data_IF_831846106769
#
_entry.id   IF_831846106769
#
_cell.length_a   1.000
_cell.length_b   1.000
_cell.length_c   1.000
_cell.angle_alpha   90.00
_cell.angle_beta   90.00
_cell.angle_gamma   90.00
#
_symmetry.space_group_name_H-M   'P 1'
#
loop_
_entity.id
_entity.type
_entity.pdbx_description
1 polymer ?
#
# COMPACT_ATOMS: atom_id res chain seq x y z
N UNK A 1 25.52 -6.65 21.92
CA UNK A 1 24.99 -7.72 21.47
C UNK A 1 24.10 -6.98 20.59
N UNK A 2 23.56 -6.48 19.11
CA UNK A 2 22.87 -6.15 18.81
C UNK A 2 21.37 -6.66 19.18
N UNK A 3 20.63 -5.54 19.56
CA UNK A 3 19.18 -5.98 20.20
C UNK A 3 18.16 -6.35 18.83
N UNK A 4 17.12 -7.62 19.12
CA UNK A 4 16.55 -8.19 18.41
C UNK A 4 15.87 -7.11 17.32
N UNK A 5 15.69 -6.14 18.06
CA UNK A 5 14.70 -5.23 17.02
C UNK A 5 15.84 -4.52 16.01
N UNK A 6 17.12 -4.18 16.41
CA UNK A 6 18.21 -3.88 15.57
C UNK A 6 18.24 -4.87 14.40
N UNK A 7 18.49 -6.20 14.70
CA UNK A 7 18.85 -6.87 13.59
C UNK A 7 17.58 -7.06 12.30
N UNK A 8 16.00 -6.96 13.13
CA UNK A 8 14.99 -6.92 12.17
C UNK A 8 15.58 -5.68 11.43
N UNK A 9 14.87 -4.86 12.28
CA UNK A 9 15.38 -3.32 10.80
C UNK A 9 16.68 -3.31 10.18
N UNK A 10 17.50 -3.97 10.60
CA UNK A 10 18.66 -3.99 9.73
C UNK A 10 18.44 -5.02 8.44
N UNK A 11 17.48 -5.65 8.59
CA UNK A 11 17.54 -6.90 7.32
C UNK A 11 16.14 -6.15 6.98
N UNK A 12 14.93 -5.69 7.44
CA UNK A 12 13.70 -4.53 6.81
C UNK A 12 14.25 -3.93 5.89
N UNK A 13 15.38 -3.07 6.11
CA UNK A 13 15.80 -2.03 5.59
C UNK A 13 16.48 -2.71 4.12
N UNK A 14 17.52 -3.92 4.32
CA UNK A 14 18.61 -4.11 3.69
C UNK A 14 17.34 -4.79 2.29
N UNK A 15 16.63 -5.87 2.98
CA UNK A 15 15.33 -6.31 1.86
C UNK A 15 14.48 -5.27 1.01
N UNK A 16 14.05 -4.23 1.61
CA UNK A 16 13.37 -2.80 0.99
C UNK A 16 14.29 -1.85 0.25
N UNK A 17 15.03 -1.91 0.67
CA UNK A 17 16.27 -0.96 -0.03
C UNK A 17 15.33 -0.93 -1.81
N UNK A 18 14.97 -1.76 -1.95
CA UNK A 18 14.70 -1.93 -4.21
C UNK A 18 13.39 -1.14 -4.17
N UNK A 19 12.67 -0.43 -3.05
CA UNK A 19 11.61 -0.28 -3.21
C UNK A 19 11.25 1.28 -2.64
N UNK A 20 12.36 1.39 -1.70
CA UNK A 20 12.04 2.44 -0.81
C UNK A 20 12.29 4.26 -1.84
N UNK A 21 11.21 4.71 -1.49
CA UNK A 21 11.24 6.45 -2.43
C UNK A 21 10.81 6.30 -3.19
N UNK A 22 10.39 4.81 -3.84
CA UNK A 22 9.35 4.80 -5.27
C UNK A 22 8.35 5.03 -4.99
N UNK A 23 7.69 6.22 -6.03
CA UNK A 23 5.95 6.72 -6.13
C UNK A 23 5.54 4.88 -6.31
N UNK A 24 5.60 4.09 -7.31
CA UNK A 24 4.99 2.55 -7.77
C UNK A 24 5.13 2.00 -6.40
N UNK A 25 5.87 2.06 -5.20
CA UNK A 25 5.17 1.48 -4.12
C UNK A 25 4.79 2.23 -3.02
N UNK A 26 4.08 3.02 -3.31
CA UNK A 26 3.77 4.29 -2.32
C UNK A 26 4.56 5.17 -1.59
N UNK A 27 5.55 5.44 -1.79
CA UNK A 27 6.89 6.03 -1.22
C UNK A 27 7.34 5.79 -0.04
N UNK A 28 7.84 4.66 0.27
CA UNK A 28 8.02 3.28 1.22
C UNK A 28 8.77 4.10 2.84
N UNK A 29 8.92 4.08 3.74
CA UNK A 29 9.45 4.71 4.62
C UNK A 29 9.05 3.96 6.04
N UNK A 30 9.86 4.19 7.01
CA UNK A 30 9.99 2.88 8.18
C UNK A 30 9.63 4.87 9.27
N UNK A 31 8.91 4.17 10.26
CA UNK A 31 9.17 4.34 11.50
C UNK A 31 9.40 3.48 12.95
N UNK A 32 10.26 3.64 13.84
CA UNK A 32 10.48 3.12 15.17
C UNK A 32 9.43 3.41 16.01
N UNK A 33 8.91 2.93 16.65
CA UNK A 33 8.50 3.57 18.37
C UNK A 33 8.56 2.70 19.56
N UNK A 34 9.62 3.04 20.02
CA UNK A 34 9.60 2.47 21.65
C UNK A 34 8.76 2.38 22.71
N UNK A 35 8.56 1.50 24.00
CA UNK A 35 7.71 1.61 24.88
C UNK A 35 8.21 0.61 25.80
N UNK A 36 7.72 0.38 27.20
CA UNK A 36 7.87 -0.28 27.97
C UNK A 36 6.45 -0.78 28.81
N UNK A 37 6.41 -1.80 29.26
CA UNK A 37 4.94 -2.62 29.90
C UNK A 37 5.78 -2.89 31.05
N UNK A 38 5.65 -3.03 32.51
CA UNK A 38 6.29 -3.00 33.08
C UNK A 38 7.83 -3.69 32.71
N UNK A 39 8.40 -5.02 33.36
CA UNK A 39 9.90 -5.20 32.92
C UNK A 39 10.19 -5.42 31.40
N UNK A 40 9.09 -5.70 30.35
CA UNK A 40 9.12 -5.64 29.57
C UNK A 40 9.53 -4.51 28.43
N UNK A 41 10.63 -4.63 27.36
CA UNK A 41 10.36 -3.88 26.26
C UNK A 41 9.86 -3.86 25.06
N UNK A 42 9.35 -3.30 24.77
CA UNK A 42 8.91 -3.29 23.11
C UNK A 42 9.60 -2.36 22.15
N UNK A 43 9.38 -2.71 20.99
CA UNK A 43 9.70 -1.97 19.85
C UNK A 43 9.19 -1.98 18.50
N UNK A 44 8.37 -1.34 17.47
CA UNK A 44 7.24 -1.33 16.87
C UNK A 44 8.06 -0.54 15.47
N UNK A 45 8.16 -1.27 14.90
CA UNK A 45 8.86 -1.21 13.08
C UNK A 45 8.18 -1.29 12.29
N UNK A 46 7.17 0.19 12.35
CA UNK A 46 6.21 0.30 11.03
C UNK A 46 7.04 0.77 9.78
N UNK A 47 6.15 0.27 8.77
CA UNK A 47 6.56 0.54 7.43
C UNK A 47 5.48 1.20 6.88
N UNK A 48 5.83 2.28 6.39
CA UNK A 48 4.61 3.49 5.83
C UNK A 48 4.45 3.76 4.45
N UNK A 49 3.55 3.61 3.91
CA UNK A 49 3.25 3.81 2.58
C UNK A 49 1.96 4.62 2.22
N UNK A 50 1.82 5.28 0.76
CA UNK A 50 0.66 5.44 0.36
C UNK A 50 0.09 4.61 -1.46
N UNK A 51 -1.34 4.84 -1.16
CA UNK A 51 -1.96 4.64 -1.90
C UNK A 51 -2.51 5.78 -2.98
N UNK A 52 -3.38 6.10 -4.10
CA UNK A 52 -4.10 7.14 -4.62
C UNK A 52 -4.55 7.64 -4.06
N UNK A 53 -4.96 8.46 -4.01
CA UNK A 53 -5.94 9.49 -3.63
C UNK A 53 -5.20 10.11 -1.75
N UNK A 54 -4.42 9.92 -1.42
CA UNK A 54 -3.92 10.39 -0.57
C UNK A 54 -4.00 9.38 1.00
N UNK A 55 -4.85 8.52 0.63
CA UNK A 55 -4.63 6.97 1.89
C UNK A 55 -3.28 6.78 2.44
N UNK A 56 -3.13 6.82 3.59
CA UNK A 56 -1.70 6.21 3.94
C UNK A 56 -1.66 4.82 4.73
N UNK A 57 -1.00 4.42 4.79
CA UNK A 57 -1.65 2.54 5.19
C UNK A 57 -0.02 2.31 5.71
N UNK A 58 0.01 1.20 6.82
CA UNK A 58 0.87 1.02 7.37
C UNK A 58 0.96 -0.40 7.88
N UNK A 59 2.38 -1.31 7.34
CA UNK A 59 2.71 -2.62 8.38
C UNK A 59 3.25 -2.42 9.31
N UNK A 60 2.61 -3.25 10.47
CA UNK A 60 3.80 -3.27 11.91
C UNK A 60 4.42 -4.64 12.11
N UNK A 61 5.54 -4.33 12.73
CA UNK A 61 6.46 -5.27 13.36
C UNK A 61 6.37 -5.00 14.34
N UNK A 62 5.76 -5.65 15.68
CA UNK A 62 5.81 -5.45 16.74
C UNK A 62 7.32 -6.33 17.93
N UNK A 63 8.49 -6.22 17.96
CA UNK A 63 9.28 -6.75 18.55
C UNK A 63 9.13 -6.68 20.12
N UNK A 64 8.74 -8.19 20.91
CA UNK A 64 9.38 -8.25 22.69
C UNK A 64 10.55 -8.84 22.50
N UNK A 65 11.25 -8.03 23.02
CA UNK A 65 12.32 -7.82 23.54
C UNK A 65 13.31 -8.94 24.38
N UNK A 66 12.07 -9.17 25.41
CA UNK A 66 12.16 -9.97 26.63
C UNK A 66 11.66 -11.37 25.83
N UNK A 67 10.84 -11.68 25.35
CA UNK A 67 10.39 -13.07 24.86
C UNK A 67 11.30 -13.60 23.56
N UNK A 68 11.63 -12.68 23.00
CA UNK A 68 12.42 -12.56 21.00
C UNK A 68 11.22 -12.70 20.40
N UNK A 69 9.73 -12.18 20.79
CA UNK A 69 9.10 -12.54 19.96
C UNK A 69 8.62 -11.26 18.86
N UNK A 70 8.01 -11.58 17.76
CA UNK A 70 7.98 -10.95 17.04
C UNK A 70 6.17 -11.05 16.26
N UNK A 71 5.46 -10.21 16.22
CA UNK A 71 4.24 -9.50 16.24
C UNK A 71 3.91 -8.75 14.83
N UNK A 72 3.01 -9.62 14.45
CA UNK A 72 2.51 -8.29 13.36
C UNK A 72 0.93 -8.72 12.46
N UNK A 73 0.47 -7.86 11.51
CA UNK A 73 -1.03 -8.64 11.15
C UNK A 73 -0.99 -8.76 10.06
N UNK A 74 -1.05 -10.21 9.38
CA UNK A 74 -1.63 -10.82 8.18
C UNK A 74 -3.41 -10.22 8.18
N UNK A 75 -3.60 -10.08 7.01
CA UNK A 75 -4.80 -9.62 7.17
C UNK A 75 -5.95 -9.73 8.22
N UNK A 76 -6.79 -10.10 8.39
CA UNK A 76 -7.31 -10.00 10.20
C UNK A 76 -6.79 -10.85 10.84
N UNK A 77 -5.63 -11.54 10.72
CA UNK A 77 -4.90 -12.24 11.79
C UNK A 77 -3.44 -12.11 12.74
N UNK A 78 -3.61 -11.78 13.55
CA UNK A 78 -2.49 -11.63 14.27
C UNK A 78 -1.33 -12.94 14.34
N UNK A 79 -0.06 -12.79 13.80
CA UNK A 79 0.86 -14.13 13.70
C UNK A 79 1.90 -13.53 14.27
N UNK A 80 2.37 -14.55 15.41
CA UNK A 80 3.20 -14.34 16.39
C UNK A 80 4.60 -14.97 15.92
N UNK A 81 5.93 -14.75 15.82
CA UNK A 81 7.14 -15.67 15.45
C UNK A 81 8.21 -15.66 16.25
N UNK A 82 8.97 -16.67 16.15
CA UNK A 82 10.61 -16.08 16.88
C UNK A 82 11.48 -15.75 15.88
N UNK A 83 11.09 -16.20 14.38
CA UNK A 83 11.51 -16.37 13.17
C UNK A 83 11.64 -15.16 12.58
N UNK A 84 13.13 -14.36 12.39
CA UNK A 84 13.29 -13.23 11.80
C UNK A 84 12.70 -13.20 10.53
N UNK A 85 12.86 -14.37 9.75
CA UNK A 85 12.78 -14.19 8.26
C UNK A 85 11.43 -14.64 7.80
N UNK A 86 10.79 -15.15 8.95
CA UNK A 86 9.04 -14.83 8.05
C UNK A 86 8.45 -13.62 8.43
N UNK A 87 8.96 -12.68 9.65
CA UNK A 87 8.28 -11.52 9.52
C UNK A 87 8.59 -10.82 8.17
N UNK A 88 10.20 -10.58 8.17
CA UNK A 88 10.89 -10.11 6.57
C UNK A 88 9.62 -10.75 5.25
N UNK A 89 9.42 -11.71 5.02
CA UNK A 89 9.21 -12.21 4.14
C UNK A 89 7.29 -11.82 3.86
N UNK A 90 6.52 -11.44 4.62
CA UNK A 90 5.39 -11.34 4.78
C UNK A 90 5.58 -9.98 4.12
N UNK A 91 6.34 -8.74 5.34
CA UNK A 91 6.50 -7.59 5.08
C UNK A 91 6.82 -7.30 3.04
N UNK A 92 7.87 -8.32 2.73
CA UNK A 92 8.65 -8.14 1.61
C UNK A 92 7.29 -8.43 0.71
N UNK A 93 6.18 -9.62 0.59
CA UNK A 93 5.38 -10.13 -0.18
C UNK A 93 4.26 -8.98 -0.01
N UNK A 94 4.39 -8.61 0.99
CA UNK A 94 3.04 -7.34 1.07
C UNK A 94 3.31 -6.07 0.10
N UNK A 95 5.16 -5.81 0.32
CA UNK A 95 5.42 -4.50 -0.38
C UNK A 95 5.19 -5.00 -1.86
N UNK A 96 5.97 -6.02 -2.24
CA UNK A 96 5.65 -6.43 -3.81
C UNK A 96 3.97 -6.65 -4.77
N UNK A 97 3.26 -6.34 -3.74
CA UNK A 97 2.02 -6.14 -4.28
C UNK A 97 1.38 -5.42 -4.39
N UNK A 98 2.11 -4.00 -3.64
CA UNK A 98 1.80 -2.67 -3.68
C UNK A 98 1.48 -2.04 -5.13
N UNK A 99 2.23 -2.17 -6.13
CA UNK A 99 1.57 -1.92 -7.33
C UNK A 99 0.75 -2.32 -7.82
N UNK A 100 -0.09 -3.70 -7.91
CA UNK A 100 -1.24 -3.91 -8.43
C UNK A 100 -2.32 -3.47 -7.59
N UNK A 101 -2.10 -3.96 -5.81
CA UNK A 101 -3.43 -3.06 -5.07
C UNK A 101 -3.77 -1.76 -5.82
N UNK A 102 -2.42 -0.89 -5.86
CA UNK A 102 -2.33 0.74 -6.17
C UNK A 102 -3.61 0.76 -7.49
N UNK A 103 -3.03 0.02 -8.91
CA UNK A 103 -4.24 0.28 -9.59
C UNK A 103 -5.10 -0.30 -9.88
N UNK A 104 -5.81 -1.61 -8.93
CA UNK A 104 -6.82 -1.92 -8.65
C UNK A 104 -7.55 -0.82 -7.74
N UNK A 105 -7.07 -0.29 -6.84
CA UNK A 105 -7.90 0.60 -6.08
C UNK A 105 -8.35 2.06 -7.52
N UNK A 106 -7.38 2.50 -8.59
CA UNK A 106 -8.07 3.10 -9.16
C UNK A 106 -9.14 3.07 -10.50
N UNK A 107 -9.18 1.32 -10.28
CA UNK A 107 -10.45 0.90 -11.29
C UNK A 107 -11.46 1.24 -10.80
N UNK A 108 -11.62 0.71 -8.77
CA UNK A 108 -12.43 0.66 -8.20
C UNK A 108 -12.91 2.49 -7.64
N UNK A 109 -12.35 3.10 -8.17
CA UNK A 109 -12.39 4.87 -7.97
C UNK A 109 -12.77 5.32 -9.02
N UNK A 110 -12.54 4.34 -10.39
CA UNK A 110 -13.23 4.67 -11.42
C UNK A 110 -14.70 4.27 -12.08
N UNK A 111 -15.02 2.67 -11.23
CA UNK A 111 -16.02 2.55 -11.35
C UNK A 111 -17.48 3.39 -10.56
N UNK A 112 -16.65 3.72 -9.24
CA UNK A 112 -17.73 4.35 -8.41
C UNK A 112 -18.30 5.79 -8.89
N UNK A 113 -17.05 6.15 -9.42
CA UNK A 113 -17.47 7.37 -10.13
C UNK A 113 -18.06 7.41 -11.50
N UNK A 114 -18.13 6.32 -12.13
CA UNK A 114 -19.02 5.95 -13.30
C UNK A 114 -20.72 5.72 -12.66
N UNK A 115 -20.27 4.52 -11.57
CA UNK A 115 -21.60 4.26 -11.17
C UNK A 115 -22.70 6.03 -9.93
N UNK A 116 -21.73 6.95 -10.03
CA UNK A 116 -22.08 8.32 -9.24
C UNK A 116 -22.92 8.89 -10.41
N UNK A 117 -22.74 8.54 -11.82
CA UNK A 117 -23.67 9.05 -13.06
C UNK A 117 -22.64 9.99 -13.65
N UNK A 118 -21.02 9.99 -12.99
CA UNK A 118 -20.47 11.11 -13.48
C UNK A 118 -19.98 10.47 -15.53
N UNK A 119 -19.52 11.49 -16.36
CA UNK A 119 -19.51 11.32 -17.93
C UNK A 119 -17.84 10.94 -17.83
N UNK A 120 -17.38 10.28 -18.79
CA UNK A 120 -16.33 9.97 -19.28
C UNK A 120 -14.99 11.08 -19.36
N UNK A 121 -15.58 12.40 -19.93
CA UNK A 121 -14.71 13.41 -19.37
C UNK A 121 -14.46 14.03 -18.43
N UNK A 122 -15.42 13.98 -17.41
CA UNK A 122 -15.15 14.27 -16.12
C UNK A 122 -14.64 13.53 -15.15
N UNK A 123 -14.57 11.84 -15.21
CA UNK A 123 -14.02 10.71 -14.75
C UNK A 123 -12.00 11.20 -15.49
N UNK A 124 -12.25 11.42 -16.67
CA UNK A 124 -10.85 11.54 -17.20
C UNK A 124 -10.18 12.85 -16.68
N UNK A 125 -10.57 13.78 -16.39
CA UNK A 125 -10.27 15.10 -15.70
C UNK A 125 -9.89 14.92 -14.64
N UNK A 126 -10.50 13.80 -13.71
CA UNK A 126 -10.59 14.08 -12.54
C UNK A 126 -8.95 12.95 -12.11
N UNK A 127 -8.86 11.63 -12.84
CA UNK A 127 -7.70 11.17 -13.19
C UNK A 127 -6.22 11.79 -13.52
N UNK A 128 -6.30 12.90 -14.28
CA UNK A 128 -5.28 13.89 -14.89
C UNK A 128 -5.25 14.81 -13.22
N UNK A 129 -6.13 14.73 -12.26
CA UNK A 129 -5.82 15.65 -11.12
C UNK A 129 -4.83 14.70 -9.84
N UNK A 130 -5.01 13.42 -10.08
CA UNK A 130 -4.42 12.90 -9.29
C UNK A 130 -2.88 12.32 -9.59
N UNK A 131 -2.08 12.91 -11.01
CA UNK A 131 -0.63 13.21 -11.03
C UNK A 131 -0.27 14.49 -10.16
N UNK A 132 -1.39 15.30 -9.66
CA UNK A 132 -0.66 16.21 -8.27
C UNK A 132 -1.26 16.37 -7.37
N UNK A 133 -1.72 14.83 -6.70
CA UNK A 133 -1.95 14.85 -5.18
C UNK A 133 -0.37 15.67 -4.08
N UNK A 134 -1.12 16.01 -3.22
CA UNK A 134 -0.06 16.88 -2.39
C UNK A 134 1.01 15.85 -1.66
N UNK A 135 0.70 14.39 -1.27
CA UNK A 135 1.57 12.82 -0.57
C UNK A 135 2.26 12.50 -2.00
N UNK A 136 3.24 12.85 -2.44
CA UNK A 136 4.16 11.71 -2.98
C UNK A 136 3.92 10.66 -3.89
N UNK A 137 3.73 9.43 -2.52
CA UNK A 137 2.94 8.52 -2.72
C UNK A 137 1.49 8.06 -2.85
N UNK A 138 0.61 9.38 -2.89
CA UNK A 138 -0.44 9.51 -2.95
C UNK A 138 -0.69 9.92 -4.78
N UNK A 139 0.27 10.19 -5.29
CA UNK A 139 0.27 10.25 -6.70
C UNK A 139 0.37 9.24 -7.82
N UNK A 140 -0.10 9.38 -8.86
CA UNK A 140 -0.18 8.15 -9.86
C UNK A 140 1.36 8.14 -10.76
N UNK A 141 1.71 7.01 -10.96
CA UNK A 141 2.93 7.03 -12.05
C UNK A 141 2.10 6.96 -13.38
N UNK A 142 2.64 7.18 -14.42
CA UNK A 142 2.38 7.07 -15.84
C UNK A 142 1.83 5.73 -16.41
N UNK A 143 2.29 4.89 -15.97
CA UNK A 143 1.78 3.97 -16.31
C UNK A 143 0.27 3.15 -15.84
N UNK A 144 0.46 3.85 -14.69
CA UNK A 144 -0.88 3.71 -13.71
C UNK A 144 -1.97 4.66 -14.45
N UNK A 145 -1.58 5.88 -14.39
CA UNK A 145 -2.31 6.62 -15.55
C UNK A 145 -2.78 6.15 -16.90
N UNK A 146 -1.79 5.30 -17.76
CA UNK A 146 -2.36 4.97 -18.68
C UNK A 146 -3.42 3.21 -18.64
N UNK A 147 -2.99 2.74 -17.81
CA UNK A 147 -4.02 1.12 -17.40
C UNK A 147 -5.20 2.28 -17.23
N UNK A 148 -5.48 3.08 -16.19
CA UNK A 148 -6.53 3.16 -15.54
C UNK A 148 -7.55 4.46 -16.77
N UNK A 149 -6.92 4.66 -17.65
CA UNK A 149 -7.51 5.51 -18.79
C UNK A 149 -8.13 3.99 -19.64
N UNK A 150 -7.19 3.34 -20.04
CA UNK A 150 -7.49 2.17 -20.71
C UNK A 150 -8.86 1.59 -20.49
N UNK A 151 -8.61 1.39 -18.81
CA UNK A 151 -9.79 1.00 -18.30
C UNK A 151 -10.93 1.34 -18.15
N UNK A 152 -10.58 2.97 -18.26
CA UNK A 152 -11.95 3.78 -18.30
C UNK A 152 -12.86 3.62 -18.95
N UNK A 153 -11.70 3.69 -20.40
CA UNK A 153 -12.29 3.44 -22.34
C UNK A 153 -13.04 2.85 -22.34
N UNK A 154 -12.91 1.31 -21.43
CA UNK A 154 -13.64 0.09 -22.01
C UNK A 154 -14.43 0.09 -21.10
N UNK A 155 -15.01 0.59 -20.03
CA UNK A 155 -15.94 0.47 -18.94
C UNK A 155 -16.96 1.86 -19.71
N UNK A 156 -16.78 2.87 -20.43
CA UNK A 156 -17.97 3.96 -20.88
C UNK A 156 -18.52 2.99 -22.20
N UNK A 157 -17.55 2.18 -22.84
CA UNK A 157 -17.73 1.75 -23.94
C UNK A 157 -18.93 0.48 -24.31
N UNK A 158 -18.99 -0.47 -22.57
CA UNK A 158 -19.84 -1.21 -22.47
C UNK A 158 -20.90 -0.78 -22.13
N UNK A 159 -21.24 -0.18 -21.63
CA UNK A 159 -22.72 0.84 -20.54
C UNK A 159 -23.20 1.50 -21.90
N UNK A 160 -22.66 1.75 -23.26
CA UNK A 160 -22.84 2.61 -24.27
C UNK A 160 -23.60 1.47 -25.12
N UNK A 161 -23.31 0.24 -25.12
CA UNK A 161 -23.82 -0.65 -26.12
C UNK A 161 -24.93 -1.14 -24.97
N UNK A 162 -25.13 -1.75 -23.74
CA UNK A 162 -26.14 -2.07 -23.00
C UNK A 162 -27.37 -1.11 -23.33
N UNK A 163 -26.86 -0.15 -23.66
CA UNK A 163 -28.31 1.07 -23.31
C UNK A 163 -28.75 0.96 -25.00
N UNK A 164 -28.38 0.62 -25.98
CA UNK A 164 -28.59 0.34 -27.21
C UNK A 164 -29.87 -0.90 -27.38
N UNK A 165 -29.56 -1.89 -26.70
CA UNK A 165 -30.11 -3.23 -26.85
C UNK A 165 -31.29 -3.09 -26.18
N UNK A 166 -32.28 -2.42 -25.20
CA UNK A 166 -33.39 -1.90 -24.75
C UNK A 166 -34.25 -0.68 -25.47
N UNK A 167 -34.17 -0.85 -26.18
CA UNK A 167 -35.10 -0.14 -26.82
C UNK A 167 -36.08 -0.53 -27.86
#
# INVERSE_FOLDING_TARGET
MASLAEEVQKQLIATLAPYMGKVSFGNLRFQTSEWAEGDKKYVNIAIVYETPGSSTNQLNITVDEAEGILTFVDGELERRTNNVNEAIQFVEGTIRDIPERRLERLRETVRKWAGQGRSRAEVLAELNKLLRADLIGGTITHHELKETIQYCLRLFSATSEERVETW
#
